data_IF_187681798786
#
_entry.id   IF_187681798786
#
_cell.length_a   1.000
_cell.length_b   1.000
_cell.length_c   1.000
_cell.angle_alpha   90.00
_cell.angle_beta   90.00
_cell.angle_gamma   90.00
#
_symmetry.space_group_name_H-M   'P 1'
#
loop_
_entity.id
_entity.type
_entity.pdbx_description
1 polymer ?
#
# COMPACT_ATOMS: atom_id res chain seq x y z
N UNK A 1 31.17 3.81 -4.06
CA UNK A 1 30.39 2.51 -5.31
C UNK A 1 29.37 1.59 -3.88
N UNK A 2 28.61 2.43 -3.29
CA UNK A 2 27.41 1.58 -2.31
C UNK A 2 27.21 0.30 -2.99
N UNK A 3 27.28 -0.63 -2.53
CA UNK A 3 26.49 -2.07 -2.66
C UNK A 3 25.19 -1.62 -2.40
N UNK A 4 24.24 -1.76 -3.62
CA UNK A 4 22.60 -1.89 -2.81
C UNK A 4 21.94 -3.24 -2.32
N UNK A 5 22.48 -3.88 -1.61
CA UNK A 5 21.87 -5.29 -0.79
C UNK A 5 20.51 -4.75 -0.95
N UNK A 6 19.86 -5.49 -1.93
CA UNK A 6 18.46 -5.38 -1.57
C UNK A 6 17.55 -6.24 -0.22
N UNK A 7 16.60 -5.76 0.51
CA UNK A 7 16.35 -5.87 1.67
C UNK A 7 15.11 -6.67 1.22
N UNK A 8 15.40 -8.26 0.94
CA UNK A 8 14.54 -9.15 0.76
C UNK A 8 13.47 -9.70 2.00
N UNK A 9 13.82 -9.28 3.21
CA UNK A 9 12.64 -9.52 4.60
C UNK A 9 11.67 -8.41 3.92
N UNK A 10 12.38 -7.51 3.50
CA UNK A 10 10.95 -6.67 3.74
C UNK A 10 9.98 -6.78 2.50
N UNK A 11 10.79 -6.76 1.41
CA UNK A 11 10.30 -7.19 -0.11
C UNK A 11 9.44 -8.45 -0.03
N UNK A 12 9.45 -9.44 1.04
CA UNK A 12 8.86 -10.51 0.95
C UNK A 12 7.52 -10.19 1.71
N UNK A 13 7.75 -9.32 2.94
CA UNK A 13 6.90 -9.15 3.70
C UNK A 13 5.24 -7.99 3.03
N UNK A 14 6.02 -7.45 1.92
CA UNK A 14 5.06 -6.59 0.96
C UNK A 14 4.51 -7.64 -0.22
N UNK A 15 4.93 -8.37 -0.62
CA UNK A 15 4.37 -9.33 -1.40
C UNK A 15 3.53 -10.01 -0.64
N UNK A 16 3.79 -10.76 0.79
CA UNK A 16 2.49 -11.51 1.43
C UNK A 16 1.62 -10.09 1.57
N UNK A 17 1.14 -8.96 1.81
CA UNK A 17 0.03 -8.32 2.04
C UNK A 17 -0.64 -7.76 0.78
N UNK A 18 0.70 -7.76 -0.12
CA UNK A 18 -0.42 -8.04 -1.60
C UNK A 18 -0.99 -9.09 -1.91
N UNK A 19 -0.49 -10.38 -1.62
CA UNK A 19 -1.07 -11.73 -1.94
C UNK A 19 -2.45 -11.74 -0.98
N UNK A 20 -2.27 -11.46 0.20
CA UNK A 20 -3.25 -11.41 1.18
C UNK A 20 -4.97 -10.76 1.02
N UNK A 21 -4.10 -9.64 0.47
CA UNK A 21 -5.48 -8.61 -0.34
C UNK A 21 -5.97 -9.64 -1.36
N UNK A 22 -5.42 -9.85 -2.51
CA UNK A 22 -5.99 -10.48 -4.05
C UNK A 22 -6.54 -11.64 -3.38
N UNK A 23 -6.32 -12.70 -2.56
CA UNK A 23 -7.22 -13.84 -1.87
C UNK A 23 -7.90 -13.50 -1.23
N UNK A 24 -8.20 -12.16 -0.68
CA UNK A 24 -9.40 -11.74 -0.04
C UNK A 24 -10.54 -11.20 -0.85
N UNK A 25 -10.14 -10.82 -1.67
CA UNK A 25 -11.25 -10.36 -2.87
C UNK A 25 -11.71 -11.47 -4.14
N UNK A 26 -10.49 -12.14 -3.97
CA UNK A 26 -10.97 -13.66 -4.79
C UNK A 26 -12.24 -14.37 -3.99
N UNK A 27 -11.69 -14.70 -2.48
CA UNK A 27 -12.86 -15.35 -2.56
C UNK A 27 -14.22 -15.29 -2.09
N UNK A 28 -14.10 -13.71 -2.39
CA UNK A 28 -15.65 -13.07 -2.15
C UNK A 28 -16.23 -12.78 -3.81
N UNK A 29 -15.53 -13.63 -4.41
CA UNK A 29 -16.14 -13.38 -5.75
C UNK A 29 -15.92 -12.64 -6.70
N UNK A 30 -14.78 -11.21 -6.68
CA UNK A 30 -14.54 -10.25 -7.69
C UNK A 30 -14.37 -11.00 -8.63
N UNK A 31 -14.73 -10.20 -9.93
CA UNK A 31 -15.03 -10.91 -11.35
C UNK A 31 -13.35 -10.39 -12.06
N UNK A 32 -13.14 -11.25 -13.02
CA UNK A 32 -12.47 -11.22 -14.16
C UNK A 32 -12.06 -10.08 -14.36
N UNK A 33 -12.89 -9.25 -14.71
CA UNK A 33 -13.13 -8.28 -15.31
C UNK A 33 -12.18 -6.95 -14.50
N UNK A 34 -11.99 -7.11 -13.06
CA UNK A 34 -11.71 -6.14 -12.35
C UNK A 34 -10.29 -6.58 -12.10
N UNK A 35 -9.36 -7.33 -12.96
CA UNK A 35 -8.22 -8.48 -12.43
C UNK A 35 -6.94 -6.93 -12.46
N UNK A 36 -6.94 -6.50 -13.62
CA UNK A 36 -6.47 -4.88 -13.46
C UNK A 36 -5.84 -4.36 -12.27
N UNK A 37 -7.31 -3.86 -12.10
CA UNK A 37 -7.33 -3.09 -10.95
C UNK A 37 -7.07 -3.62 -9.58
N UNK A 38 -7.59 -4.89 -10.03
CA UNK A 38 -6.69 -5.60 -8.28
C UNK A 38 -5.66 -5.84 -8.46
N UNK A 39 -4.60 -6.31 -9.43
CA UNK A 39 -3.31 -5.86 -9.32
C UNK A 39 -2.49 -5.03 -9.05
N UNK A 40 -3.45 -3.73 -9.67
CA UNK A 40 -2.69 -2.68 -9.04
C UNK A 40 -3.34 -2.41 -7.70
N UNK A 41 -4.20 -2.07 -7.46
CA UNK A 41 -4.38 -2.26 -6.16
C UNK A 41 -3.93 -2.68 -5.12
N UNK A 42 -3.72 -4.04 -5.01
CA UNK A 42 -2.58 -5.02 -4.49
C UNK A 42 -1.43 -4.55 -4.12
N UNK A 43 -0.36 -3.78 -5.47
CA UNK A 43 0.24 -3.60 -5.22
C UNK A 43 0.72 -2.90 -4.25
N UNK A 44 -0.21 -1.55 -4.91
CA UNK A 44 0.07 -0.25 -4.01
C UNK A 44 -0.39 -0.19 -2.71
N UNK A 45 -1.06 -1.03 -2.69
CA UNK A 45 -1.50 -1.13 -0.87
C UNK A 45 -0.83 -2.27 0.00
N UNK A 46 0.19 -3.07 -0.94
CA UNK A 46 1.16 -3.26 -0.19
C UNK A 46 2.43 -2.73 -0.35
N UNK A 47 2.47 -1.75 -1.00
CA UNK A 47 3.77 -0.75 -0.87
C UNK A 47 3.45 0.59 -0.39
N UNK A 48 2.36 0.51 0.09
CA UNK A 48 1.92 2.03 1.31
C UNK A 48 2.06 1.26 2.24
N UNK A 49 1.43 -0.19 2.83
CA UNK A 49 1.75 -0.58 4.18
C UNK A 49 3.47 -0.92 4.79
N UNK A 50 4.17 -1.44 3.61
CA UNK A 50 5.41 -0.91 3.68
C UNK A 50 6.49 0.37 3.76
N UNK A 51 6.15 1.13 2.95
CA UNK A 51 6.48 2.51 3.10
C UNK A 51 6.28 3.30 4.04
N UNK A 52 4.87 2.62 4.78
CA UNK A 52 4.21 3.14 5.79
C UNK A 52 5.26 2.83 7.12
N UNK A 53 5.76 1.43 7.14
CA UNK A 53 6.97 1.18 7.87
C UNK A 53 8.16 2.06 7.94
N UNK A 54 8.61 2.13 6.94
CA UNK A 54 9.91 2.95 6.27
C UNK A 54 9.64 4.11 6.83
N UNK A 55 8.67 4.88 6.96
CA UNK A 55 8.19 6.39 7.60
C UNK A 55 8.08 6.11 8.77
N UNK A 56 7.65 4.93 9.43
CA UNK A 56 8.14 5.23 10.87
C UNK A 56 9.42 5.20 11.35
N UNK A 57 9.91 4.39 11.36
CA UNK A 57 11.42 3.98 11.19
C UNK A 57 12.34 5.25 10.87
N UNK A 58 11.76 6.33 9.82
CA UNK A 58 12.91 7.07 9.66
C UNK A 58 12.14 8.56 10.74
N UNK A 59 11.32 8.19 11.57
CA UNK A 59 10.57 9.02 12.94
C UNK A 59 11.16 9.02 13.77
N UNK A 60 11.40 7.65 13.81
CA UNK A 60 11.99 7.52 15.00
C UNK A 60 14.02 7.54 15.03
N UNK A 61 14.32 7.84 13.62
CA UNK A 61 15.68 7.97 13.31
C UNK A 61 15.67 9.47 12.97
N UNK A 62 14.82 10.38 13.22
CA UNK A 62 15.17 11.77 13.29
C UNK A 62 14.94 11.98 15.24
N UNK A 63 14.21 11.37 15.62
CA UNK A 63 13.85 11.71 17.45
C UNK A 63 15.48 11.53 17.98
N UNK A 64 16.03 10.37 17.27
CA UNK A 64 17.28 9.50 17.95
C UNK A 64 18.23 9.98 17.33
N UNK A 65 17.98 10.72 16.43
CA UNK A 65 19.79 11.53 16.11
C UNK A 65 20.75 12.63 16.74
N UNK A 66 21.41 12.42 16.36
CA UNK A 66 22.68 13.46 16.79
C UNK A 66 21.80 15.10 17.05
N UNK A 67 22.26 15.38 18.26
CA UNK A 67 21.83 16.65 18.54
C UNK A 67 22.93 17.93 17.87
N UNK A 68 22.65 17.96 16.16
CA UNK A 68 23.64 18.69 15.55
C UNK A 68 22.93 18.74 13.94
N UNK A 69 22.99 19.97 13.34
CA UNK A 69 21.82 20.31 12.22
C UNK A 69 22.31 19.68 11.10
N UNK A 70 23.44 18.92 10.81
CA UNK A 70 23.92 17.83 9.55
C UNK A 70 22.98 16.56 9.42
N UNK A 71 23.01 15.79 11.12
CA UNK A 71 21.92 14.65 11.72
C UNK A 71 20.70 14.41 10.95
N UNK A 72 20.10 15.75 11.56
CA UNK A 72 19.09 16.63 11.23
C UNK A 72 18.32 16.58 10.00
N UNK A 73 19.10 17.22 9.25
CA UNK A 73 19.22 17.59 7.53
C UNK A 73 19.11 15.88 6.80
N UNK A 74 20.16 14.95 6.67
CA UNK A 74 19.90 14.02 6.63
C UNK A 74 18.59 13.12 6.64
N UNK A 75 18.26 13.54 8.32
CA UNK A 75 16.46 12.67 8.41
C UNK A 75 15.41 13.09 7.69
N UNK A 76 15.68 14.21 7.24
CA UNK A 76 14.86 15.40 6.66
C UNK A 76 14.70 14.97 5.65
N UNK A 77 15.68 14.76 4.59
CA UNK A 77 15.72 14.02 3.14
C UNK A 77 15.13 12.87 3.26
N UNK A 78 15.51 12.03 3.59
CA UNK A 78 15.02 10.39 3.92
C UNK A 78 13.30 10.47 4.63
N UNK A 79 13.18 11.43 5.04
CA UNK A 79 11.87 11.39 5.98
C UNK A 79 10.77 11.89 4.21
N UNK A 80 11.36 13.35 3.80
CA UNK A 80 10.84 13.45 2.58
C UNK A 80 10.29 12.58 1.26
N UNK A 81 11.94 11.39 1.06
CA UNK A 81 11.59 10.42 0.10
C UNK A 81 10.59 9.46 0.18
N UNK A 82 10.12 8.98 1.70
CA UNK A 82 9.61 7.80 2.16
C UNK A 82 8.08 8.65 2.11
N UNK A 83 8.43 9.85 2.30
CA UNK A 83 6.52 10.46 2.21
C UNK A 83 6.67 10.32 0.81
N UNK A 84 7.13 11.20 -0.25
CA UNK A 84 6.86 11.04 -1.29
C UNK A 84 6.77 9.55 -2.34
N UNK A 85 7.50 8.64 -2.00
CA UNK A 85 6.98 7.46 -2.07
C UNK A 85 5.32 6.93 -1.97
N UNK A 86 5.44 7.37 -0.74
CA UNK A 86 3.72 6.56 -0.01
C UNK A 86 2.79 7.48 -1.05
N UNK A 87 3.18 8.80 -1.27
CA UNK A 87 2.31 9.64 -2.00
C UNK A 87 2.02 9.20 -3.48
N UNK A 88 3.02 8.55 -4.34
CA UNK A 88 3.03 7.65 -5.77
C UNK A 88 1.88 7.06 -5.23
N UNK A 89 2.11 6.16 -4.54
CA UNK A 89 1.05 4.72 -4.43
C UNK A 89 -0.51 5.17 -4.11
N UNK A 90 -0.72 5.98 -2.95
CA UNK A 90 -1.60 7.02 -2.78
C UNK A 90 -2.78 7.44 -3.82
N UNK A 91 -1.61 7.99 -4.46
CA UNK A 91 -2.36 8.71 -6.14
C UNK A 91 -3.03 7.43 -7.13
N UNK A 92 -2.05 6.56 -7.27
CA UNK A 92 -2.39 5.10 -8.23
C UNK A 92 -3.32 4.17 -7.92
N UNK A 93 -3.82 4.30 -6.56
CA UNK A 93 -4.36 3.43 -5.79
C UNK A 93 -5.91 3.75 -5.78
N UNK A 94 -6.45 4.86 -6.03
CA UNK A 94 -7.29 5.82 -5.76
C UNK A 94 -8.45 5.62 -6.59
N UNK A 95 -8.33 5.23 -8.17
CA UNK A 95 -9.29 4.73 -9.14
C UNK A 95 -9.69 3.33 -8.91
N UNK A 96 -8.84 2.86 -8.90
CA UNK A 96 -8.91 0.96 -8.50
C UNK A 96 -9.47 0.88 -7.22
N UNK A 97 -9.43 1.60 -6.53
CA UNK A 97 -10.37 1.51 -5.07
C UNK A 97 -12.09 1.53 -5.02
N UNK A 98 -11.79 2.86 -6.08
CA UNK A 98 -13.10 3.38 -6.50
C UNK A 98 -13.77 1.97 -7.02
N UNK A 99 -13.49 1.60 -7.96
CA UNK A 99 -14.06 0.41 -8.60
C UNK A 99 -14.18 -1.13 -8.13
N UNK A 100 -13.03 -1.17 -7.13
CA UNK A 100 -13.43 -2.27 -6.51
C UNK A 100 -14.51 -2.20 -5.44
N UNK A 101 -14.78 -0.78 -4.78
CA UNK A 101 -15.47 -1.05 -3.99
C UNK A 101 -16.72 -0.31 -4.23
N UNK A 102 -17.34 -0.26 -5.69
CA UNK A 102 -18.02 0.12 -6.33
C UNK A 102 -18.93 -0.91 -6.70
N UNK A 103 -18.02 -1.91 -7.25
CA UNK A 103 -18.35 -3.55 -7.14
C UNK A 103 -19.44 -4.02 -6.17
N UNK A 104 -18.28 -3.92 -5.02
CA UNK A 104 -18.77 -4.01 -3.48
C UNK A 104 -20.07 -3.87 -3.51
N UNK A 105 -20.27 -2.43 -3.10
CA UNK A 105 -21.72 -1.91 -2.60
C UNK A 105 -22.71 -2.35 -3.82
N UNK A 106 -22.85 -2.89 -5.13
CA UNK A 106 -23.70 -3.59 -6.01
C UNK A 106 -23.67 -4.81 -5.63
N UNK A 107 -23.15 -5.66 -5.18
CA UNK A 107 -23.30 -7.01 -4.75
C UNK A 107 -23.97 -6.91 -3.01
N UNK A 108 -24.10 -5.78 -2.86
CA UNK A 108 -25.12 -5.49 -1.66
C UNK A 108 -26.33 -5.17 -1.27
N UNK A 109 -26.41 -4.51 -2.95
CA UNK A 109 -27.92 -4.07 -2.95
C UNK A 109 -28.53 -5.25 -3.69
N UNK A 110 -27.99 -5.82 -4.75
CA UNK A 110 -28.43 -7.00 -5.20
C UNK A 110 -28.74 -8.21 -4.15
N UNK A 111 -28.51 -8.18 -3.10
CA UNK A 111 -28.12 -9.06 -2.58
C UNK A 111 -29.68 -8.32 -1.19
N UNK A 112 -30.08 -6.84 -1.15
CA UNK A 112 -30.94 -6.87 -0.76
C UNK A 112 -32.39 -7.19 -1.22
N UNK A 113 -32.30 -6.83 -2.58
CA UNK A 113 -33.13 -7.16 -3.76
C UNK A 113 -34.01 -7.96 -4.07
N UNK A 114 -33.05 -9.49 -3.62
CA UNK A 114 -33.13 -10.99 -3.91
C UNK A 114 -33.86 -11.46 -2.87
N UNK A 115 -33.99 -11.01 -1.65
CA UNK A 115 -34.94 -11.15 -0.62
C UNK A 115 -36.20 -11.02 -0.58
N UNK A 116 -37.07 -10.22 -1.86
CA UNK A 116 -38.29 -10.15 -1.96
C UNK A 116 -38.89 -11.17 -3.15
N UNK A 117 -38.41 -12.34 -3.99
CA UNK A 117 -39.00 -12.85 -4.98
C UNK A 117 -39.30 -14.25 -4.76
#
# INVERSE_FOLDING_TARGET
MTEITPDLPHARQTALMAHAIVIRLKEMGLPEELDEDLGTLCTDLGDIWAAHKTLSTRLDDLVDSANDWESVADCLVDLRAAIDHIGTHVETAGDPIDRVAKFAYEQVESSENGSDA
#
